data_IF_981509042410
#
_entry.id   IF_981509042410
#
_cell.length_a   1.000
_cell.length_b   1.000
_cell.length_c   1.000
_cell.angle_alpha   90.00
_cell.angle_beta   90.00
_cell.angle_gamma   90.00
#
_symmetry.space_group_name_H-M   'P 1'
#
loop_
_entity.id
_entity.type
_entity.pdbx_description
1 polymer ?
#
# COMPACT_ATOMS: atom_id res chain seq x y z
N UNK A 1 -13.27 -76.78 -46.79
CA UNK A 1 -12.72 -76.43 -45.45
C UNK A 1 -12.58 -74.89 -45.61
N UNK A 2 -12.97 -73.97 -45.09
CA UNK A 2 -13.47 -72.77 -45.35
C UNK A 2 -12.90 -71.99 -44.08
N UNK A 3 -11.88 -70.96 -43.97
CA UNK A 3 -10.78 -70.32 -42.79
C UNK A 3 -11.83 -68.99 -42.79
N UNK A 4 -12.96 -68.53 -42.34
CA UNK A 4 -13.21 -67.37 -41.73
C UNK A 4 -11.91 -66.40 -40.82
N UNK A 5 -11.53 -65.50 -41.60
CA UNK A 5 -10.99 -64.38 -40.94
C UNK A 5 -11.93 -63.43 -40.88
N UNK A 6 -11.95 -63.09 -39.48
CA UNK A 6 -12.29 -62.34 -38.58
C UNK A 6 -11.31 -60.69 -38.33
N UNK A 7 -11.96 -59.53 -39.30
CA UNK A 7 -11.19 -58.76 -38.93
C UNK A 7 -11.67 -57.50 -37.75
N UNK A 8 -11.10 -57.58 -36.80
CA UNK A 8 -11.69 -57.08 -35.67
C UNK A 8 -11.30 -55.42 -35.83
N UNK A 9 -11.63 -54.68 -36.48
CA UNK A 9 -11.43 -52.72 -36.65
C UNK A 9 -11.64 -52.53 -34.85
N UNK A 10 -10.43 -51.89 -34.52
CA UNK A 10 -10.26 -51.30 -33.04
C UNK A 10 -10.17 -49.89 -33.47
N UNK A 11 -11.42 -49.56 -33.30
CA UNK A 11 -12.07 -47.73 -33.74
C UNK A 11 -10.69 -46.94 -32.13
N UNK A 12 -9.89 -46.50 -32.14
CA UNK A 12 -9.14 -45.68 -31.29
C UNK A 12 -10.07 -45.00 -31.19
N UNK A 13 -10.65 -43.95 -30.44
CA UNK A 13 -11.23 -42.65 -30.11
C UNK A 13 -9.83 -41.38 -29.41
N UNK A 14 -9.40 -41.26 -29.96
CA UNK A 14 -8.59 -40.08 -29.17
C UNK A 14 -9.73 -39.37 -28.47
N UNK A 15 -10.10 -38.92 -27.39
CA UNK A 15 -10.08 -38.11 -26.45
C UNK A 15 -9.24 -36.83 -26.25
N UNK A 16 -9.48 -36.02 -27.20
CA UNK A 16 -8.71 -34.64 -27.01
C UNK A 16 -9.26 -34.38 -25.24
N UNK A 17 -8.55 -34.47 -24.75
CA UNK A 17 -8.95 -33.41 -23.30
C UNK A 17 -7.84 -32.13 -23.67
N UNK A 18 -8.75 -31.32 -24.11
CA UNK A 18 -8.85 -29.69 -23.71
C UNK A 18 -8.18 -30.05 -22.30
N UNK A 19 -6.95 -29.59 -22.08
CA UNK A 19 -6.69 -29.35 -20.96
C UNK A 19 -6.90 -27.74 -21.29
N UNK A 20 -7.87 -27.20 -20.03
CA UNK A 20 -7.88 -25.78 -20.15
C UNK A 20 -6.57 -25.72 -18.69
N UNK A 21 -5.67 -25.25 -19.22
CA UNK A 21 -4.20 -24.82 -18.68
C UNK A 21 -5.27 -23.79 -17.61
N UNK A 22 -5.70 -23.86 -16.26
CA UNK A 22 -5.57 -22.99 -15.54
C UNK A 22 -4.71 -21.41 -15.68
N UNK A 23 -5.03 -20.40 -15.99
CA UNK A 23 -4.13 -19.29 -16.20
C UNK A 23 -3.30 -19.74 -14.51
N UNK A 24 -1.61 -19.88 -14.99
CA UNK A 24 -0.83 -19.83 -13.98
C UNK A 24 -0.54 -18.48 -13.15
N UNK A 25 -1.31 -18.37 -12.19
CA UNK A 25 -1.36 -17.23 -11.21
C UNK A 25 0.40 -16.93 -11.20
N UNK A 26 0.91 -15.60 -11.89
CA UNK A 26 1.92 -15.36 -11.49
C UNK A 26 2.37 -14.42 -10.16
N UNK A 27 1.88 -15.05 -8.87
CA UNK A 27 2.53 -14.20 -8.12
C UNK A 27 4.20 -13.61 -7.72
N UNK A 28 4.24 -12.10 -7.67
CA UNK A 28 5.75 -11.30 -7.52
C UNK A 28 5.39 -10.35 -6.45
N UNK A 29 6.92 -9.92 -6.11
CA UNK A 29 6.31 -9.25 -4.74
C UNK A 29 6.29 -7.87 -4.71
N UNK A 30 5.79 -6.66 -4.03
CA UNK A 30 5.80 -5.19 -4.57
C UNK A 30 7.09 -4.62 -4.54
N UNK A 31 8.50 -4.85 -4.52
CA UNK A 31 9.59 -4.48 -5.02
C UNK A 31 9.44 -5.06 -6.32
N UNK A 32 9.32 -6.03 -6.74
CA UNK A 32 9.64 -6.47 -7.84
C UNK A 32 8.31 -5.81 -8.68
N UNK A 33 7.23 -5.97 -8.74
CA UNK A 33 6.43 -5.19 -9.58
C UNK A 33 6.89 -3.39 -9.62
N UNK A 34 7.13 -2.80 -8.41
CA UNK A 34 7.58 -1.47 -8.54
C UNK A 34 8.47 -1.39 -9.31
N UNK A 35 9.58 -2.33 -9.40
CA UNK A 35 10.53 -2.15 -10.00
C UNK A 35 10.25 -2.01 -11.81
N UNK A 36 9.12 -3.17 -12.09
CA UNK A 36 8.68 -2.75 -13.37
C UNK A 36 8.38 -1.19 -14.35
N UNK A 37 8.17 -0.44 -13.29
CA UNK A 37 7.99 1.21 -13.23
C UNK A 37 9.73 1.87 -13.83
N UNK A 38 10.46 1.84 -14.99
CA UNK A 38 11.48 2.62 -15.05
C UNK A 38 11.24 3.62 -15.08
N UNK A 39 10.01 4.18 -15.78
CA UNK A 39 9.78 5.69 -16.25
C UNK A 39 8.58 6.47 -15.61
N UNK A 40 8.16 7.04 -16.09
CA UNK A 40 6.65 7.85 -15.41
C UNK A 40 5.65 7.04 -14.99
N UNK A 41 5.61 5.81 -15.78
CA UNK A 41 4.55 5.02 -15.96
C UNK A 41 4.77 3.51 -16.34
N UNK A 42 3.97 2.84 -16.14
CA UNK A 42 4.18 1.16 -16.83
C UNK A 42 2.62 1.18 -16.39
N UNK A 43 2.10 0.39 -17.64
CA UNK A 43 1.17 -0.42 -17.52
C UNK A 43 0.94 -1.82 -17.43
N UNK A 44 0.20 -2.46 -16.51
CA UNK A 44 0.76 -4.00 -16.34
C UNK A 44 -0.06 -4.55 -17.24
N UNK A 45 0.21 -5.63 -18.02
CA UNK A 45 -0.50 -5.75 -19.10
C UNK A 45 0.03 -7.83 -18.86
N UNK A 46 0.80 -8.53 -17.70
CA UNK A 46 0.85 -9.71 -17.54
C UNK A 46 0.19 -9.93 -16.29
N UNK A 47 0.13 -11.13 -15.83
CA UNK A 47 -1.07 -11.38 -15.20
C UNK A 47 -0.80 -11.90 -13.87
N UNK A 48 0.01 -10.86 -13.32
CA UNK A 48 1.07 -10.71 -12.10
C UNK A 48 -0.04 -10.63 -11.13
N UNK A 49 0.48 -10.95 -9.66
CA UNK A 49 -0.85 -11.16 -8.34
C UNK A 49 -0.05 -10.65 -7.40
N UNK A 50 -0.03 -9.12 -6.59
CA UNK A 50 1.23 -8.80 -5.60
C UNK A 50 -0.02 -9.69 -4.39
N UNK A 51 0.52 -10.46 -3.39
CA UNK A 51 -0.21 -10.78 -1.54
C UNK A 51 0.52 -9.88 -0.92
N UNK A 52 -0.13 -9.07 0.56
CA UNK A 52 0.04 -8.42 1.25
C UNK A 52 -0.87 -8.26 2.39
N UNK A 53 -0.05 -7.51 3.31
CA UNK A 53 -1.28 -6.93 4.66
C UNK A 53 -1.32 -5.37 4.43
N UNK A 54 -2.80 -5.08 4.51
CA UNK A 54 -3.40 -3.86 4.61
C UNK A 54 -2.92 -3.06 5.56
N UNK A 55 -2.23 -1.64 5.38
CA UNK A 55 -1.50 -1.23 7.04
C UNK A 55 -1.78 0.20 7.39
N UNK A 56 -2.78 0.75 6.17
CA UNK A 56 -3.09 2.16 6.14
C UNK A 56 -4.64 2.29 5.44
N UNK A 57 -5.54 2.90 5.44
CA UNK A 57 -6.50 3.44 4.80
C UNK A 57 -6.87 4.51 5.44
N UNK A 58 -8.14 4.90 4.92
CA UNK A 58 -9.01 6.47 5.34
C UNK A 58 -9.53 6.63 7.09
N UNK A 59 -9.41 5.20 7.11
CA UNK A 59 -10.07 4.71 9.01
C UNK A 59 -10.39 6.70 10.13
N UNK A 60 -8.83 7.10 9.80
CA UNK A 60 -8.61 7.80 10.66
C UNK A 60 -8.37 9.04 9.74
N UNK A 61 -8.50 9.52 8.63
CA UNK A 61 -8.12 10.51 7.50
C UNK A 61 -6.79 11.01 6.95
N UNK A 62 -6.04 10.25 7.39
CA UNK A 62 -4.52 10.02 7.44
C UNK A 62 -4.14 9.62 5.88
N UNK A 63 -4.78 9.32 4.83
CA UNK A 63 -5.00 8.90 4.18
C UNK A 63 -6.17 9.63 2.93
N UNK A 64 -6.22 10.24 2.09
CA UNK A 64 -7.20 10.24 0.71
C UNK A 64 -7.11 9.59 -0.39
N UNK A 65 -8.32 8.69 -0.34
CA UNK A 65 -8.75 7.83 -1.69
C UNK A 65 -7.30 7.23 -1.87
N UNK A 66 -7.09 6.81 -1.09
CA UNK A 66 -5.86 5.78 -1.08
C UNK A 66 -5.77 4.19 0.22
N UNK A 67 -5.14 3.39 -0.41
CA UNK A 67 -4.45 2.53 0.90
C UNK A 67 -3.08 2.29 0.97
N UNK A 68 -2.58 1.49 2.05
CA UNK A 68 -0.79 1.04 1.64
C UNK A 68 -1.27 -0.53 1.86
N UNK A 69 -0.75 -1.06 1.15
CA UNK A 69 -0.47 -2.59 1.29
C UNK A 69 1.15 -2.92 1.20
N UNK A 70 1.45 -4.23 2.22
CA UNK A 70 3.03 -4.34 2.17
C UNK A 70 3.23 -5.58 2.11
N UNK A 71 4.21 -6.40 1.98
CA UNK A 71 4.64 -7.36 2.10
C UNK A 71 6.13 -7.50 2.67
N UNK A 72 6.92 -8.64 2.16
CA UNK A 72 8.27 -8.97 2.65
C UNK A 72 9.23 -7.66 2.17
N UNK A 73 8.86 -8.07 1.25
CA UNK A 73 9.50 -6.72 0.06
C UNK A 73 9.60 -5.24 0.10
N UNK A 74 8.20 -4.38 0.66
CA UNK A 74 7.96 -3.62 1.40
C UNK A 74 6.68 -2.90 1.09
N UNK A 75 6.30 -1.80 0.51
CA UNK A 75 5.29 -1.38 0.80
C UNK A 75 4.49 -0.61 -0.97
N UNK A 76 3.68 -0.70 -1.02
CA UNK A 76 2.38 0.10 -1.95
C UNK A 76 1.25 0.79 -1.42
N UNK A 77 1.53 1.91 -2.19
CA UNK A 77 -0.02 2.64 -2.05
C UNK A 77 -0.28 2.46 -3.34
N UNK A 78 -2.16 2.11 -3.42
CA UNK A 78 -2.74 2.31 -4.15
C UNK A 78 -4.14 2.80 -4.16
N UNK A 79 -4.48 3.14 -5.46
CA UNK A 79 -5.81 4.78 -5.86
C UNK A 79 -7.13 3.87 -5.46
N UNK A 80 -7.95 4.03 -4.80
CA UNK A 80 -9.05 3.50 -4.40
C UNK A 80 -9.99 4.87 -4.54
N UNK A 81 -11.15 5.19 -5.40
CA UNK A 81 -12.30 5.80 -5.15
C UNK A 81 -13.56 5.36 -4.73
N UNK A 82 -13.50 5.05 -3.57
CA UNK A 82 -14.37 4.34 -2.47
C UNK A 82 -14.74 5.19 -1.27
N UNK A 83 -16.27 5.48 -1.27
CA UNK A 83 -16.89 6.13 0.14
C UNK A 83 -16.58 5.63 1.50
N UNK A 84 -16.14 4.61 1.25
CA UNK A 84 -15.79 3.90 3.13
C UNK A 84 -14.67 2.87 2.41
N UNK A 85 -13.44 3.05 2.25
CA UNK A 85 -12.43 1.90 2.38
C UNK A 85 -12.11 1.46 3.75
N UNK A 86 -11.86 2.20 4.33
CA UNK A 86 -11.44 1.54 6.07
C UNK A 86 -12.72 0.61 6.42
N UNK A 87 -14.11 0.59 5.55
CA UNK A 87 -14.92 -0.59 5.95
C UNK A 87 -14.91 -1.64 5.11
N UNK A 88 -15.02 -1.26 3.51
CA UNK A 88 -14.75 -2.27 2.96
C UNK A 88 -13.20 -3.20 2.73
N UNK A 89 -12.17 -2.43 3.12
CA UNK A 89 -10.80 -2.89 3.55
C UNK A 89 -10.27 -2.78 4.51
N UNK A 90 -10.71 -3.95 5.84
CA UNK A 90 -10.21 -2.85 7.22
C UNK A 90 -8.60 -3.37 7.40
N UNK A 91 -8.14 -2.55 7.70
CA UNK A 91 -6.66 -2.56 8.66
C UNK A 91 -6.28 -3.87 8.57
N UNK A 92 -4.92 -4.72 8.05
CA UNK A 92 -4.43 -5.86 8.78
C UNK A 92 -5.70 -6.66 8.02
N UNK A 93 -6.18 -6.64 6.98
CA UNK A 93 -6.71 -7.63 5.81
C UNK A 93 -5.38 -8.42 5.12
N UNK A 94 -5.24 -9.40 4.95
CA UNK A 94 -4.10 -10.30 3.60
C UNK A 94 -5.39 -10.19 2.37
N UNK A 95 -4.97 -9.13 1.39
CA UNK A 95 -5.62 -9.27 0.10
C UNK A 95 -4.36 -10.17 -0.62
N UNK A 96 -5.31 -10.17 -1.50
CA UNK A 96 -4.47 -10.07 -3.37
C UNK A 96 -4.99 -9.42 -3.69
N UNK A 97 -3.96 -8.68 -4.75
CA UNK A 97 -4.13 -7.86 -5.92
C UNK A 97 -4.11 -7.96 -7.19
N UNK A 98 -5.13 -8.59 -8.18
CA UNK A 98 -4.74 -8.61 -9.62
C UNK A 98 -4.75 -7.84 -10.54
N UNK A 99 -3.21 -7.94 -11.11
CA UNK A 99 -2.24 -6.49 -11.56
C UNK A 99 -2.90 -6.21 -12.77
N UNK A 100 -3.27 -7.36 -13.73
CA UNK A 100 -3.02 -7.20 -15.18
C UNK A 100 -4.44 -6.34 -15.39
N UNK A 101 -4.36 -5.14 -16.23
CA UNK A 101 -5.04 -3.94 -16.85
C UNK A 101 -4.76 -2.71 -15.62
N UNK A 102 -4.03 -2.74 -14.59
CA UNK A 102 -3.74 -1.60 -13.48
C UNK A 102 -2.63 -1.09 -14.37
N UNK A 103 -2.11 0.35 -13.80
CA UNK A 103 -1.02 0.90 -13.88
C UNK A 103 -0.47 1.23 -12.68
N UNK A 104 1.12 1.79 -13.25
CA UNK A 104 1.98 1.70 -12.06
C UNK A 104 2.66 3.43 -12.23
N UNK A 105 2.42 4.58 -11.35
CA UNK A 105 2.91 5.82 -11.92
C UNK A 105 3.67 6.19 -10.56
N UNK A 106 4.78 7.26 -11.35
CA UNK A 106 5.61 7.87 -10.20
C UNK A 106 4.73 8.81 -10.48
N UNK A 107 4.21 8.99 -8.55
CA UNK A 107 3.57 10.21 -7.94
C UNK A 107 4.18 11.10 -7.27
N UNK A 108 4.88 12.41 -7.10
CA UNK A 108 5.40 12.81 -5.72
C UNK A 108 6.93 12.62 -5.68
N UNK A 109 7.58 11.37 -6.53
CA UNK A 109 8.64 10.51 -6.41
C UNK A 109 8.56 9.14 -6.50
N UNK A 110 7.62 8.77 -5.61
CA UNK A 110 6.71 7.32 -4.77
C UNK A 110 6.56 6.64 -6.28
N UNK A 111 6.76 5.16 -6.64
CA UNK A 111 5.80 4.53 -7.49
C UNK A 111 4.39 4.41 -6.23
N UNK A 112 3.08 4.52 -7.35
CA UNK A 112 1.67 3.93 -6.80
C UNK A 112 0.96 3.48 -7.96
N UNK A 113 0.18 2.70 -7.31
CA UNK A 113 -0.52 0.92 -8.02
C UNK A 113 -2.27 2.14 -8.20
N UNK A 114 -2.87 2.02 -9.68
CA UNK A 114 -4.58 2.05 -9.47
C UNK A 114 -4.74 1.89 -10.90
N UNK A 115 -5.54 2.57 -11.18
CA UNK A 115 -6.30 2.41 -12.65
C UNK A 115 -5.63 3.15 -13.61
N UNK A 116 -6.10 2.86 -15.19
CA UNK A 116 -5.13 3.63 -16.09
C UNK A 116 -6.04 5.39 -15.93
N UNK A 117 -5.30 6.36 -16.33
CA UNK A 117 -5.81 7.40 -16.14
C UNK A 117 -6.81 7.54 -17.05
N UNK A 118 -7.90 8.71 -16.35
CA UNK A 118 -8.36 9.01 -17.15
C UNK A 118 -8.48 11.08 -17.43
N UNK A 119 -8.10 11.72 -18.06
CA UNK A 119 -7.80 13.10 -17.99
C UNK A 119 -6.38 13.25 -17.52
N UNK A 120 -6.18 14.57 -17.03
CA UNK A 120 -4.91 14.72 -16.70
C UNK A 120 -4.03 14.44 -15.56
N UNK A 121 -4.69 13.15 -14.82
CA UNK A 121 -4.02 12.85 -13.36
C UNK A 121 -2.92 11.80 -13.78
N UNK A 122 -2.09 11.85 -13.17
CA UNK A 122 -1.01 10.67 -13.47
C UNK A 122 -1.41 9.58 -13.15
N UNK A 123 -2.98 9.21 -12.20
CA UNK A 123 -3.15 7.79 -12.15
C UNK A 123 -4.52 7.73 -11.92
N UNK A 124 -5.27 6.88 -12.43
CA UNK A 124 -6.55 6.70 -11.86
C UNK A 124 -6.96 5.75 -10.85
N UNK A 125 -8.40 6.32 -10.03
CA UNK A 125 -8.49 5.21 -9.07
C UNK A 125 -9.20 4.40 -9.10
N UNK A 126 -9.40 2.97 -8.35
CA UNK A 126 -9.72 1.35 -8.36
C UNK A 126 -11.36 2.04 -7.56
N UNK A 127 -12.30 2.05 -8.79
CA UNK A 127 -13.53 2.62 -8.00
C UNK A 127 -14.18 1.54 -7.56
N UNK A 128 -15.57 1.56 -6.94
CA UNK A 128 -16.50 0.49 -6.13
C UNK A 128 -16.86 -0.31 -7.39
N UNK A 129 -16.81 -0.13 -8.81
CA UNK A 129 -17.05 -1.29 -9.49
C UNK A 129 -16.36 -2.36 -10.08
N UNK A 130 -14.84 -1.79 -9.58
CA UNK A 130 -13.72 -2.17 -10.41
C UNK A 130 -13.28 -2.99 -8.98
N UNK A 131 -13.53 -3.14 -7.99
CA UNK A 131 -13.13 -3.59 -6.16
C UNK A 131 -12.66 -4.63 -6.55
N UNK A 132 -13.64 -5.56 -6.79
CA UNK A 132 -14.28 -7.19 -6.65
C UNK A 132 -13.20 -7.81 -7.97
N UNK A 133 -12.84 -7.08 -8.89
CA UNK A 133 -12.10 -7.43 -10.39
C UNK A 133 -10.47 -7.33 -9.76
N UNK A 134 -10.53 -6.42 -9.10
CA UNK A 134 -8.38 -6.36 -9.15
C UNK A 134 -8.51 -6.41 -7.35
N UNK A 135 -9.46 -7.36 -6.60
CA UNK A 135 -9.12 -7.05 -4.72
C UNK A 135 -10.10 -8.10 -4.70
N UNK A 136 -8.99 -9.04 -3.56
CA UNK A 136 -10.00 -10.02 -2.97
C UNK A 136 -9.26 -10.46 -1.47
N UNK A 137 -10.00 -10.18 -0.89
CA UNK A 137 -9.89 -10.36 0.83
C UNK A 137 -9.87 -11.51 1.03
N UNK A 138 -8.73 -12.27 1.23
CA UNK A 138 -8.03 -13.46 2.09
C UNK A 138 -8.49 -14.02 3.72
N UNK A 139 -8.01 -12.98 4.03
CA UNK A 139 -8.28 -13.20 5.45
C UNK A 139 -7.83 -11.75 6.52
N UNK A 140 -7.32 -11.81 7.76
CA UNK A 140 -6.81 -10.97 8.77
C UNK A 140 -5.41 -11.78 8.67
N UNK A 141 -4.90 -10.47 9.06
CA UNK A 141 -3.25 -10.50 10.17
C UNK A 141 -3.38 -10.01 11.61
N UNK A 142 -3.52 -11.16 11.95
CA UNK A 142 -3.45 -11.00 13.22
C UNK A 142 -2.48 -10.51 14.27
N UNK A 143 -1.04 -10.97 13.66
CA UNK A 143 0.02 -10.63 14.41
C UNK A 143 0.75 -9.56 13.41
N UNK A 144 0.30 -8.79 13.50
CA UNK A 144 1.15 -7.71 12.17
C UNK A 144 1.75 -6.90 13.28
N UNK A 145 3.08 -7.08 12.66
CA UNK A 145 4.48 -6.05 13.56
C UNK A 145 4.98 -4.61 12.22
N UNK A 146 4.87 -4.21 12.79
CA UNK A 146 5.66 -3.03 12.15
C UNK A 146 7.62 -3.32 11.97
N UNK A 147 8.46 -3.31 10.90
CA UNK A 147 10.01 -3.37 11.57
C UNK A 147 10.60 -2.38 12.19
N UNK A 148 10.93 -2.60 13.37
CA UNK A 148 11.62 -1.54 13.98
C UNK A 148 12.79 -0.93 12.76
N UNK A 149 13.29 0.53 12.64
CA UNK A 149 14.81 1.18 12.45
C UNK A 149 14.88 1.91 12.89
N UNK A 150 16.03 2.87 12.25
CA UNK A 150 16.59 3.83 13.06
C UNK A 150 16.49 5.04 12.05
N UNK A 151 16.37 6.19 12.19
CA UNK A 151 16.46 7.23 10.97
C UNK A 151 17.34 6.95 9.71
N UNK A 152 18.63 6.70 10.49
CA UNK A 152 19.83 6.88 9.82
C UNK A 152 19.68 5.55 8.60
N UNK A 153 19.42 4.58 9.01
CA UNK A 153 18.72 3.26 7.91
C UNK A 153 17.99 3.67 6.90
N UNK A 154 17.03 4.85 7.22
CA UNK A 154 16.01 4.73 5.85
C UNK A 154 16.52 5.11 4.54
N UNK A 155 15.92 4.51 3.44
CA UNK A 155 16.26 4.55 2.38
C UNK A 155 15.25 4.61 0.71
N UNK A 156 15.95 4.60 0.01
CA UNK A 156 14.61 4.81 -1.12
C UNK A 156 13.29 3.47 -1.22
N UNK A 157 14.32 2.27 -0.79
CA UNK A 157 13.30 0.49 -0.59
C UNK A 157 12.13 1.30 0.28
N UNK A 158 12.40 1.74 1.42
CA UNK A 158 11.57 2.19 2.06
C UNK A 158 10.02 2.79 1.86
N UNK A 159 10.01 3.65 0.49
CA UNK A 159 9.07 4.34 0.08
C UNK A 159 7.86 3.69 0.23
N UNK A 160 6.88 3.84 0.92
CA UNK A 160 5.81 2.78 1.03
C UNK A 160 5.42 2.11 2.47
N UNK A 161 6.24 1.56 2.79
CA UNK A 161 6.83 0.54 3.78
C UNK A 161 6.26 1.08 4.87
N UNK A 162 5.93 0.72 6.33
CA UNK A 162 5.35 1.04 7.41
C UNK A 162 6.54 0.72 8.28
N UNK A 163 6.73 1.46 9.00
CA UNK A 163 7.77 0.74 10.35
C UNK A 163 8.01 1.68 11.43
N UNK A 164 8.40 1.21 12.56
CA UNK A 164 8.25 1.61 13.61
C UNK A 164 9.62 2.20 14.18
N UNK A 165 9.78 3.50 15.08
CA UNK A 165 10.76 3.93 15.29
C UNK A 165 10.28 4.14 16.56
N UNK A 166 11.29 4.30 17.65
CA UNK A 166 11.19 4.40 19.25
C UNK A 166 12.00 5.28 19.70
N UNK A 167 11.74 5.96 21.07
CA UNK A 167 13.00 6.67 21.85
C UNK A 167 12.53 7.57 21.17
N UNK A 168 11.47 8.65 20.34
CA UNK A 168 11.99 9.66 19.57
C UNK A 168 11.11 11.02 20.55
N UNK A 169 11.38 12.17 20.37
CA UNK A 169 10.87 12.81 20.74
C UNK A 169 10.33 14.05 20.03
N UNK A 170 9.15 15.01 20.11
CA UNK A 170 8.78 15.85 18.82
C UNK A 170 9.00 17.13 19.21
N UNK A 171 9.45 17.86 18.49
CA UNK A 171 10.42 19.12 18.76
C UNK A 171 10.02 20.18 19.11
N UNK A 172 9.02 20.08 18.61
CA UNK A 172 7.52 21.80 18.72
C UNK A 172 6.63 20.93 20.25
N UNK A 173 6.93 19.86 20.52
CA UNK A 173 6.28 19.72 21.08
C UNK A 173 6.61 20.48 23.01
N UNK A 174 5.34 20.96 23.34
CA UNK A 174 5.33 22.17 24.58
C UNK A 174 3.74 21.72 25.42
N UNK A 175 3.33 20.54 25.24
CA UNK A 175 1.98 20.42 25.93
C UNK A 175 0.57 21.20 25.66
N UNK A 176 0.94 22.27 24.52
CA UNK A 176 -0.06 23.16 23.89
C UNK A 176 -0.24 23.01 22.35
N UNK A 177 0.75 22.81 21.88
CA UNK A 177 1.01 22.48 20.05
C UNK A 177 -0.14 21.27 20.01
N UNK A 178 -0.55 21.54 18.65
CA UNK A 178 -1.50 20.39 18.06
C UNK A 178 -1.02 19.51 17.00
N UNK A 179 -1.57 18.55 16.36
CA UNK A 179 -0.95 17.72 15.19
C UNK A 179 -0.81 18.43 13.70
N UNK A 180 -2.06 19.66 14.08
CA UNK A 180 -2.02 20.50 12.72
C UNK A 180 -2.21 22.08 13.05
N UNK A 181 -1.74 23.09 12.54
CA UNK A 181 -1.62 24.38 12.50
C UNK A 181 -2.75 24.60 11.83
N UNK A 182 -3.55 25.86 12.56
CA UNK A 182 -4.84 26.52 11.99
C UNK A 182 -4.14 28.10 11.93
N UNK A 183 -4.67 27.88 10.00
CA UNK A 183 -4.17 29.18 9.40
C UNK A 183 -5.44 30.18 9.03
N UNK A 184 -5.90 31.16 9.29
CA UNK A 184 -7.09 31.96 8.77
C UNK A 184 -8.60 31.39 8.86
N UNK A 185 -8.37 30.34 10.58
CA UNK A 185 -9.50 29.47 10.89
C UNK A 185 -9.59 28.39 10.48
N UNK A 186 -8.77 28.03 8.93
CA UNK A 186 -8.91 26.52 8.62
C UNK A 186 -7.60 25.81 9.15
N UNK A 187 -7.79 24.55 9.28
CA UNK A 187 -7.08 23.72 9.81
C UNK A 187 -6.16 23.47 8.23
N UNK A 188 -4.72 23.38 8.39
CA UNK A 188 -3.94 23.11 7.54
C UNK A 188 -2.84 21.66 7.43
N UNK A 189 -2.43 20.80 6.40
CA UNK A 189 -1.96 19.82 6.88
C UNK A 189 -0.49 20.25 7.02
N UNK A 190 0.42 20.03 8.49
CA UNK A 190 1.35 20.72 9.04
C UNK A 190 2.25 19.60 9.18
N UNK A 191 3.59 20.13 9.00
CA UNK A 191 4.82 18.88 9.29
C UNK A 191 5.55 19.46 10.83
N UNK A 192 5.65 18.58 11.65
CA UNK A 192 6.10 18.55 13.01
C UNK A 192 7.85 18.14 12.59
N UNK A 193 8.96 17.62 14.05
CA UNK A 193 9.96 17.35 13.66
C UNK A 193 10.11 16.43 14.81
N UNK A 194 10.39 15.11 14.14
CA UNK A 194 10.57 13.70 15.13
C UNK A 194 12.11 14.03 15.43
N UNK A 195 12.68 13.75 16.31
CA UNK A 195 14.21 13.68 16.96
C UNK A 195 14.08 12.08 17.98
N UNK A 196 15.39 11.56 17.42
CA UNK A 196 15.89 10.30 17.90
C UNK A 196 17.01 10.92 18.79
N UNK A 197 17.20 9.50 19.82
CA UNK A 197 18.49 9.78 20.44
C UNK A 197 19.47 9.96 20.27
N UNK A 198 20.14 9.54 18.99
CA UNK A 198 21.47 10.60 18.51
C UNK A 198 20.74 11.76 17.58
N UNK A 199 20.14 12.56 17.73
CA UNK A 199 19.91 13.70 17.30
C UNK A 199 19.18 13.81 16.00
N UNK A 200 19.18 12.54 15.01
CA UNK A 200 18.49 12.48 13.55
C UNK A 200 17.36 13.31 13.53
N UNK A 201 16.75 13.86 12.38
CA UNK A 201 15.71 14.43 12.52
C UNK A 201 14.70 13.35 11.26
N UNK A 202 13.48 13.26 11.35
CA UNK A 202 12.83 12.99 10.27
C UNK A 202 11.46 13.92 10.27
N UNK A 203 10.80 14.94 9.07
CA UNK A 203 9.51 15.18 9.40
C UNK A 203 8.49 14.11 9.29
N UNK A 204 7.37 14.84 10.57
CA UNK A 204 6.17 14.13 10.93
C UNK A 204 5.51 14.74 10.02
N UNK A 205 4.03 14.10 8.78
CA UNK A 205 3.51 14.83 8.15
C UNK A 205 1.97 14.50 8.80
N UNK A 206 1.49 15.49 9.23
CA UNK A 206 -0.12 14.94 9.63
C UNK A 206 -1.34 15.77 8.71
N UNK A 207 -1.93 15.52 7.40
CA UNK A 207 -2.88 15.69 6.91
C UNK A 207 -4.07 17.09 8.15
N UNK A 208 -4.32 17.34 7.37
CA UNK A 208 -5.83 18.59 7.56
C UNK A 208 -7.16 17.50 7.89
N UNK A 209 -7.30 16.63 6.83
CA UNK A 209 -8.02 15.71 7.23
C UNK A 209 -8.51 14.76 8.35
N UNK A 210 -7.46 14.32 8.90
CA UNK A 210 -7.04 13.36 10.21
C UNK A 210 -8.02 13.52 11.70
N UNK A 211 -8.62 12.91 11.68
CA UNK A 211 -9.40 13.12 13.03
C UNK A 211 -8.84 13.64 14.15
N UNK A 212 -7.43 13.59 14.75
CA UNK A 212 -7.16 14.30 15.83
C UNK A 212 -5.79 15.34 15.31
N UNK A 213 -6.43 15.83 14.24
CA UNK A 213 -5.61 17.23 13.49
C UNK A 213 -5.33 18.23 14.78
N UNK A 214 -6.67 18.37 15.14
CA UNK A 214 -6.98 19.37 16.50
C UNK A 214 -6.19 18.89 17.43
N UNK A 215 -5.88 17.53 18.02
CA UNK A 215 -5.61 17.02 19.70
C UNK A 215 -4.32 17.81 19.55
N UNK A 216 -3.90 17.58 21.08
CA UNK A 216 -2.37 18.19 21.48
C UNK A 216 -1.67 16.93 21.14
N UNK A 217 -0.33 17.06 20.74
CA UNK A 217 0.58 16.27 20.79
C UNK A 217 1.28 15.52 21.94
N UNK A 218 1.80 15.27 22.55
CA UNK A 218 2.35 14.33 23.45
C UNK A 218 3.73 14.99 23.55
N UNK A 219 4.01 15.37 25.27
CA UNK A 219 5.57 15.92 25.62
C UNK A 219 6.55 14.96 25.42
N UNK A 220 6.17 13.50 26.33
CA UNK A 220 7.10 12.56 26.36
C UNK A 220 7.68 12.11 25.52
N UNK A 221 8.60 11.07 25.76
CA UNK A 221 9.18 10.01 24.84
C UNK A 221 8.32 9.30 24.17
N UNK A 222 8.44 8.89 22.70
CA UNK A 222 7.43 8.22 22.24
C UNK A 222 7.48 7.26 21.51
N UNK A 223 7.03 5.93 20.90
CA UNK A 223 7.31 5.38 19.45
C UNK A 223 6.21 5.99 18.57
N UNK A 224 6.75 6.05 17.70
CA UNK A 224 5.69 6.14 16.18
C UNK A 224 5.93 4.73 15.17
N UNK A 225 4.62 4.85 14.50
CA UNK A 225 4.65 3.70 13.88
C UNK A 225 4.16 4.33 12.35
N UNK A 226 4.52 4.42 11.23
CA UNK A 226 3.46 4.82 10.38
C UNK A 226 4.66 4.65 8.73
N UNK A 227 3.86 5.48 7.63
CA UNK A 227 4.31 4.78 6.08
C UNK A 227 5.69 5.62 6.28
N UNK A 228 6.70 5.40 5.78
CA UNK A 228 7.85 6.38 4.83
C UNK A 228 7.23 6.93 3.86
N UNK A 229 7.56 7.98 3.64
CA UNK A 229 6.90 8.74 2.25
C UNK A 229 7.93 9.77 1.52
N UNK A 230 7.64 9.89 0.63
CA UNK A 230 8.90 11.10 -0.07
C UNK A 230 7.81 11.55 -0.86
N UNK A 231 8.19 13.53 -0.77
CA UNK A 231 8.00 14.20 -2.18
C UNK A 231 9.15 15.56 -1.24
N UNK A 232 9.10 15.81 -2.43
CA UNK A 232 9.91 17.65 -2.53
C UNK A 232 11.85 16.64 -2.20
N UNK A 233 11.97 16.00 -2.89
CA UNK A 233 13.43 15.25 -2.13
C UNK A 233 13.91 15.04 -0.93
N UNK A 234 12.96 14.59 -0.12
CA UNK A 234 13.24 14.76 1.33
C UNK A 234 11.97 13.27 1.69
N UNK A 235 12.07 12.30 2.97
CA UNK A 235 11.66 11.47 3.56
C UNK A 235 10.55 12.15 4.86
N UNK A 236 9.51 12.22 4.80
CA UNK A 236 8.73 12.30 5.82
C UNK A 236 8.03 10.70 6.50
N UNK A 237 7.49 10.75 7.87
CA UNK A 237 6.63 9.77 8.05
C UNK A 237 5.39 10.42 8.01
N UNK A 238 4.35 9.72 7.57
CA UNK A 238 3.38 9.78 7.80
C UNK A 238 2.50 8.70 9.04
N UNK A 239 2.03 8.94 9.62
CA UNK A 239 1.05 8.15 10.79
C UNK A 239 0.30 7.71 10.71
N UNK A 240 -0.15 6.42 10.75
CA UNK A 240 -1.33 5.80 10.61
C UNK A 240 -1.69 4.76 11.42
N UNK A 241 -3.17 4.58 11.51
CA UNK A 241 -3.83 4.03 12.52
C UNK A 241 -4.02 5.43 14.03
N UNK A 242 -3.12 6.31 14.01
CA UNK A 242 -2.87 7.20 15.36
C UNK A 242 -1.91 6.46 15.99
N UNK A 243 -1.05 5.65 15.51
CA UNK A 243 -0.15 4.66 16.29
C UNK A 243 1.01 5.57 16.77
N UNK A 244 0.50 6.30 17.72
CA UNK A 244 1.59 6.56 18.55
C UNK A 244 1.86 5.88 20.22
N UNK A 245 2.98 5.53 20.58
CA UNK A 245 2.86 4.89 21.97
C UNK A 245 3.45 5.84 22.78
N UNK A 246 3.19 5.97 23.98
CA UNK A 246 3.53 6.92 25.57
C UNK A 246 4.57 5.73 26.22
#
# INVERSE_FOLDING_TARGET
>A
MILRIAIAIFSAVLLLACTDSAPTEHEVSIAYLKSLCSGNHYRIVDDYIIRGVVVATDWLGETNKSAVVVDESGGLEFAIDSRDISRRLPVYSRISIFCNGLMLSRVGGKIELGAPPTGDFPLGSINDEMFDRYIRIEGVEENFTAPTKLFSEISIGDIGNILRFDNLHIAEADGEVRWCDTLDGEVVTTYRTLIDKENNTLPLRTLSTCDYALERMPENEISAIGIIDYADDRYFLRIVNKMIIQ
#
